data_IF_632618617533
#
_entry.id   IF_632618617533
#
_cell.length_a   1.000
_cell.length_b   1.000
_cell.length_c   1.000
_cell.angle_alpha   90.00
_cell.angle_beta   90.00
_cell.angle_gamma   90.00
#
_symmetry.space_group_name_H-M   'P 1'
#
loop_
_entity.id
_entity.type
_entity.pdbx_description
1 polymer ?
#
# COMPACT_ATOMS: atom_id res chain seq x y z
N UNK A 1 32.30 14.94 -8.52
CA UNK A 1 32.33 14.28 -7.43
C UNK A 1 31.47 14.19 -6.61
N UNK A 2 31.80 12.47 -6.41
CA UNK A 2 30.72 12.19 -5.50
C UNK A 2 30.58 12.78 -3.77
N UNK A 3 29.66 14.06 -3.44
CA UNK A 3 29.50 14.94 -2.67
C UNK A 3 29.13 13.51 -1.53
N UNK A 4 29.64 13.25 -0.15
CA UNK A 4 29.22 12.42 0.69
C UNK A 4 28.16 13.83 1.81
N UNK A 5 27.03 13.32 2.10
CA UNK A 5 26.24 13.53 3.06
C UNK A 5 26.63 14.81 3.55
N UNK A 6 26.41 15.97 3.35
CA UNK A 6 26.84 17.48 3.86
C UNK A 6 26.37 17.30 5.53
N UNK A 7 27.58 17.22 6.15
CA UNK A 7 26.92 17.71 7.53
C UNK A 7 25.93 18.50 8.33
N UNK A 8 26.53 20.05 6.99
CA UNK A 8 25.79 21.13 7.36
C UNK A 8 23.83 20.28 6.54
N UNK A 9 23.62 20.13 5.91
CA UNK A 9 22.33 19.50 5.40
C UNK A 9 21.76 18.56 6.36
N UNK A 10 22.63 17.49 7.12
CA UNK A 10 21.94 16.84 8.70
C UNK A 10 21.46 17.81 9.15
N UNK A 11 22.61 18.77 9.90
CA UNK A 11 21.75 19.51 11.10
C UNK A 11 20.65 20.21 10.56
N UNK A 12 21.32 21.16 9.02
CA UNK A 12 19.42 21.66 8.76
C UNK A 12 18.54 21.09 9.03
N UNK A 13 18.75 19.51 9.03
CA UNK A 13 17.56 18.43 9.23
C UNK A 13 16.78 18.41 10.43
N UNK A 14 17.96 18.53 11.28
CA UNK A 14 17.86 18.50 13.03
C UNK A 14 17.34 19.66 13.49
N UNK A 15 17.32 20.64 13.15
CA UNK A 15 16.83 21.87 13.22
C UNK A 15 15.58 22.26 12.49
N UNK A 16 15.26 21.95 11.61
CA UNK A 16 13.77 21.49 10.55
C UNK A 16 12.84 20.78 11.49
N UNK A 17 13.58 19.60 12.45
CA UNK A 17 12.88 19.05 13.31
C UNK A 17 11.73 19.78 14.39
N UNK A 18 12.37 20.76 14.97
CA UNK A 18 12.65 21.95 16.30
C UNK A 18 11.41 23.29 15.80
N UNK A 19 11.31 23.06 14.09
CA UNK A 19 10.95 24.69 13.80
C UNK A 19 9.55 24.16 13.54
N UNK A 20 8.93 24.82 12.29
CA UNK A 20 7.53 24.30 11.64
C UNK A 20 7.63 23.12 11.10
N UNK A 21 6.69 22.19 11.38
CA UNK A 21 6.16 20.91 11.19
C UNK A 21 6.03 20.86 9.14
N UNK A 22 5.69 22.45 8.52
CA UNK A 22 5.09 22.56 7.51
C UNK A 22 6.32 22.16 6.52
N UNK A 23 7.90 23.17 7.40
CA UNK A 23 9.51 23.16 6.59
C UNK A 23 9.73 21.66 6.32
N UNK A 24 9.44 21.47 7.73
CA UNK A 24 9.85 19.72 7.43
C UNK A 24 8.78 18.31 6.39
N UNK A 25 7.64 18.75 6.08
CA UNK A 25 6.86 18.00 5.17
C UNK A 25 7.05 18.63 3.78
N UNK A 26 7.23 20.03 3.64
CA UNK A 26 7.95 20.68 2.09
C UNK A 26 9.44 19.85 1.58
N UNK A 27 10.01 20.08 2.73
CA UNK A 27 11.17 19.12 2.76
C UNK A 27 11.60 17.65 2.25
N UNK A 28 10.71 16.86 2.84
CA UNK A 28 10.34 15.48 2.58
C UNK A 28 9.56 15.46 1.15
N UNK A 29 8.55 16.16 0.90
CA UNK A 29 8.13 16.17 -0.16
C UNK A 29 9.17 16.23 -1.33
N UNK A 30 9.69 17.60 -1.20
CA UNK A 30 10.65 18.11 -2.59
C UNK A 30 11.89 17.03 -2.42
N UNK A 31 12.04 16.72 -1.53
CA UNK A 31 13.36 15.30 -1.75
C UNK A 31 12.59 14.25 -2.79
N UNK A 32 11.75 13.65 -2.34
CA UNK A 32 10.73 12.72 -2.37
C UNK A 32 10.34 12.74 -4.35
N UNK A 33 9.99 13.98 -4.84
CA UNK A 33 9.58 14.58 -5.96
C UNK A 33 11.31 14.26 -6.54
N UNK A 34 12.22 15.08 -5.92
CA UNK A 34 13.85 14.91 -6.52
C UNK A 34 14.02 13.51 -7.08
N UNK A 35 13.59 12.39 -5.80
CA UNK A 35 14.52 10.91 -6.57
C UNK A 35 13.19 10.31 -7.19
N UNK A 36 12.14 10.68 -6.85
CA UNK A 36 11.07 9.68 -8.28
C UNK A 36 11.03 10.86 -9.59
N UNK A 37 11.83 11.42 -10.07
CA UNK A 37 11.71 12.83 -10.94
C UNK A 37 12.20 11.91 -12.05
N UNK A 38 12.94 11.30 -12.29
CA UNK A 38 13.79 10.11 -13.62
C UNK A 38 12.77 9.53 -13.90
N UNK A 39 11.99 8.05 -12.30
CA UNK A 39 10.96 7.34 -12.87
C UNK A 39 9.81 7.69 -13.87
N UNK A 40 9.25 9.31 -13.47
CA UNK A 40 8.28 10.10 -13.81
C UNK A 40 8.51 10.13 -15.33
N UNK A 41 9.85 10.10 -15.70
CA UNK A 41 10.31 10.26 -17.49
C UNK A 41 10.09 9.10 -17.82
N UNK A 42 11.37 8.35 -17.67
CA UNK A 42 11.57 6.87 -18.18
C UNK A 42 9.69 6.00 -18.34
N UNK A 43 9.06 5.91 -17.57
CA UNK A 43 7.46 5.36 -17.46
C UNK A 43 6.66 6.22 -17.81
N UNK A 44 6.57 7.05 -18.33
CA UNK A 44 5.75 7.83 -19.31
C UNK A 44 4.72 7.31 -20.00
N UNK A 45 3.52 7.54 -19.98
CA UNK A 45 2.26 6.77 -21.10
C UNK A 45 2.71 6.24 -22.78
N UNK A 46 3.88 7.07 -23.22
CA UNK A 46 4.16 7.05 -24.22
C UNK A 46 5.20 6.32 -24.38
N UNK A 47 5.85 5.88 -23.30
CA UNK A 47 7.22 4.87 -23.37
C UNK A 47 6.85 3.62 -23.50
N UNK A 48 7.38 3.02 -24.77
CA UNK A 48 6.98 1.18 -24.36
C UNK A 48 7.20 0.57 -23.07
N UNK A 49 8.61 1.26 -22.09
CA UNK A 49 8.67 0.31 -21.33
C UNK A 49 7.65 0.41 -19.88
N UNK A 50 6.92 1.61 -20.29
CA UNK A 50 5.21 2.15 -18.83
C UNK A 50 4.54 0.70 -19.59
N UNK A 51 4.57 0.13 -20.51
CA UNK A 51 3.30 -0.84 -20.37
C UNK A 51 3.34 -1.87 -19.29
N UNK A 52 2.16 -2.50 -19.55
CA UNK A 52 2.03 -3.66 -18.41
C UNK A 52 2.95 -4.70 -18.36
N UNK A 53 3.47 -5.35 -19.74
CA UNK A 53 4.67 -5.82 -19.85
C UNK A 53 5.59 -6.41 -19.22
N UNK A 54 6.07 -4.71 -19.08
CA UNK A 54 7.39 -4.29 -18.52
C UNK A 54 7.04 -4.12 -17.25
N UNK A 55 6.32 -4.59 -16.22
CA UNK A 55 5.74 -3.53 -15.04
C UNK A 55 7.18 -4.38 -13.38
N UNK A 56 7.89 -5.71 -13.85
CA UNK A 56 9.07 -5.89 -13.51
C UNK A 56 10.00 -4.83 -13.19
N UNK A 57 10.39 -3.60 -14.51
CA UNK A 57 11.11 -3.04 -14.58
C UNK A 57 11.11 -1.90 -13.73
N UNK A 58 9.80 -1.72 -13.43
CA UNK A 58 9.38 -0.68 -12.21
C UNK A 58 9.68 -0.87 -11.40
N UNK A 59 9.35 -1.78 -10.55
CA UNK A 59 10.14 -2.65 -9.60
C UNK A 59 11.45 -2.74 -8.98
N UNK A 60 11.80 -3.44 -10.06
CA UNK A 60 13.36 -3.26 -9.93
C UNK A 60 14.17 -1.71 -10.25
N UNK A 61 13.25 -1.03 -10.71
CA UNK A 61 14.23 0.37 -10.49
C UNK A 61 13.46 1.17 -9.25
N UNK A 62 12.55 0.65 -8.57
CA UNK A 62 12.41 1.29 -7.19
C UNK A 62 13.37 0.81 -6.02
N UNK A 63 13.54 -0.62 -6.36
CA UNK A 63 14.33 -1.24 -5.67
C UNK A 63 15.95 -1.20 -5.49
N UNK A 64 16.09 -0.70 -6.76
CA UNK A 64 17.73 0.50 -6.78
C UNK A 64 17.55 1.77 -6.38
N UNK A 65 16.47 2.37 -6.73
CA UNK A 65 16.49 3.62 -6.03
C UNK A 65 16.56 3.85 -4.35
N UNK A 66 15.93 2.53 -4.19
CA UNK A 66 16.11 2.61 -2.41
C UNK A 66 17.49 2.35 -1.74
N UNK A 67 18.20 1.16 -1.94
CA UNK A 67 19.82 1.15 -2.25
C UNK A 67 20.20 2.29 -2.38
N UNK A 68 20.35 2.84 -3.28
CA UNK A 68 20.97 4.06 -3.83
C UNK A 68 20.86 4.96 -2.99
N UNK A 69 19.42 5.13 -2.42
CA UNK A 69 19.05 6.06 -1.22
C UNK A 69 19.68 5.90 -0.16
N UNK A 70 19.93 4.71 0.56
CA UNK A 70 20.24 3.79 1.83
C UNK A 70 21.47 3.86 1.90
N UNK A 71 22.34 4.05 0.73
CA UNK A 71 24.44 4.58 0.69
C UNK A 71 24.65 6.06 0.90
N UNK A 72 23.70 6.70 -0.07
CA UNK A 72 24.15 7.80 -0.49
C UNK A 72 23.29 9.05 0.63
N UNK A 73 22.21 8.32 1.88
CA UNK A 73 21.74 9.54 2.50
C UNK A 73 21.23 8.99 3.54
N UNK A 74 21.18 7.57 3.91
CA UNK A 74 20.86 6.67 4.76
C UNK A 74 20.98 7.67 6.54
N UNK A 75 22.40 8.67 6.61
CA UNK A 75 23.05 8.80 7.48
C UNK A 75 22.49 10.66 8.15
N UNK A 76 21.77 11.32 6.82
CA UNK A 76 21.25 12.40 6.34
C UNK A 76 20.24 12.97 6.97
N UNK A 77 19.21 12.48 7.16
CA UNK A 77 17.85 12.48 7.55
C UNK A 77 17.42 11.90 8.87
N UNK A 78 16.69 12.00 10.11
CA UNK A 78 16.55 11.33 11.13
C UNK A 78 15.75 10.40 10.56
N UNK A 79 16.05 9.85 11.52
CA UNK A 79 15.25 7.90 11.13
C UNK A 79 13.88 7.94 11.09
N UNK A 80 13.40 8.59 12.18
CA UNK A 80 11.88 9.04 12.40
C UNK A 80 11.33 9.76 10.90
N UNK A 81 11.69 10.33 10.42
CA UNK A 81 11.30 10.63 9.19
C UNK A 81 10.95 9.57 8.36
N UNK A 82 11.45 8.57 8.12
CA UNK A 82 11.09 7.37 8.00
C UNK A 82 11.25 7.24 5.99
N UNK A 83 11.95 8.56 5.53
CA UNK A 83 12.29 8.55 3.91
C UNK A 83 12.26 7.55 3.16
N UNK A 84 12.99 6.45 3.35
CA UNK A 84 13.11 5.40 2.54
C UNK A 84 11.31 4.94 2.16
N UNK A 85 10.86 4.61 3.86
CA UNK A 85 9.37 4.41 3.38
C UNK A 85 8.20 5.37 2.47
N UNK A 86 8.98 6.48 2.68
CA UNK A 86 7.93 7.46 2.26
C UNK A 86 8.00 7.45 0.33
N UNK A 87 9.37 7.30 -0.08
CA UNK A 87 9.82 7.28 -1.16
C UNK A 87 9.03 5.87 -1.32
N UNK A 88 9.08 4.75 -1.18
CA UNK A 88 8.60 3.91 -1.43
C UNK A 88 6.95 4.32 -1.75
N UNK A 89 6.56 4.34 -0.80
CA UNK A 89 4.62 4.85 -1.00
C UNK A 89 4.56 5.91 -1.79
N UNK A 90 5.51 7.10 -2.07
CA UNK A 90 5.03 7.73 -3.66
C UNK A 90 5.21 7.11 -4.54
N UNK A 91 6.47 6.37 -4.56
CA UNK A 91 6.17 5.36 -5.42
C UNK A 91 5.31 4.89 -5.93
N UNK A 92 4.50 3.97 -5.10
CA UNK A 92 3.26 3.36 -5.26
C UNK A 92 1.87 4.06 -6.20
N UNK A 93 2.03 5.17 -5.24
CA UNK A 93 0.97 6.13 -5.54
C UNK A 93 1.03 6.58 -7.22
N UNK A 94 1.92 7.13 -7.79
CA UNK A 94 2.57 7.75 -9.13
C UNK A 94 2.49 6.14 -9.99
N UNK A 95 2.82 4.74 -9.55
CA UNK A 95 2.75 3.48 -10.59
C UNK A 95 1.35 3.66 -10.60
N UNK A 96 0.37 3.68 -9.11
CA UNK A 96 -1.17 2.84 -9.70
C UNK A 96 -1.55 4.13 -10.77
N UNK A 97 -1.61 5.47 -10.29
CA UNK A 97 -2.44 6.43 -11.22
C UNK A 97 -1.80 6.42 -12.70
N UNK A 98 0.07 5.65 -13.00
CA UNK A 98 -0.22 5.96 -14.16
C UNK A 98 -0.44 4.15 -15.11
N UNK A 99 -0.24 3.43 -13.76
CA UNK A 99 -0.52 2.18 -14.92
C UNK A 99 -2.20 2.24 -15.51
N UNK A 100 -3.09 2.47 -14.28
CA UNK A 100 -4.69 3.12 -14.70
C UNK A 100 -4.93 3.90 -15.81
N UNK A 101 -4.07 4.64 -15.95
CA UNK A 101 -4.36 5.67 -16.95
C UNK A 101 -3.84 4.83 -18.61
N UNK A 102 -2.49 4.44 -18.70
CA UNK A 102 -1.97 3.37 -19.50
C UNK A 102 -3.18 2.05 -19.66
N UNK A 103 -3.75 1.56 -19.13
CA UNK A 103 -4.83 0.16 -18.87
C UNK A 103 -5.95 0.98 -19.69
N UNK A 104 -6.62 2.25 -19.03
CA UNK A 104 -7.35 2.52 -19.81
C UNK A 104 -7.57 3.11 -21.36
N UNK A 105 -6.35 3.72 -21.77
CA UNK A 105 -5.57 3.82 -23.24
C UNK A 105 -5.79 3.11 -23.81
N UNK A 106 -5.31 1.78 -23.47
CA UNK A 106 -4.77 0.55 -24.21
C UNK A 106 -5.56 -0.51 -23.98
N UNK A 107 -7.15 -0.39 -23.34
CA UNK A 107 -7.71 -1.77 -22.99
C UNK A 107 -8.03 -2.74 -23.39
N UNK A 108 -8.17 -2.83 -25.02
CA UNK A 108 -7.80 -3.96 -26.01
C UNK A 108 -6.77 -4.55 -25.94
N UNK A 109 -5.69 -3.91 -25.60
CA UNK A 109 -4.47 -4.77 -25.60
C UNK A 109 -4.10 -5.43 -24.45
N UNK A 110 -5.58 -5.56 -23.26
CA UNK A 110 -4.90 -5.84 -21.97
C UNK A 110 -5.82 -7.88 -22.18
N UNK A 111 -4.72 -8.73 -22.36
CA UNK A 111 -5.06 -9.93 -22.30
C UNK A 111 -4.73 -10.48 -20.85
N UNK A 112 -5.94 -11.49 -20.45
CA UNK A 112 -6.23 -12.07 -19.17
C UNK A 112 -4.83 -12.86 -18.62
N UNK A 113 -3.83 -13.13 -19.50
CA UNK A 113 -2.34 -13.96 -19.21
C UNK A 113 -1.48 -12.70 -19.06
N UNK A 114 -1.39 -11.39 -19.42
CA UNK A 114 -0.74 -10.29 -19.19
C UNK A 114 -1.04 -9.72 -17.98
N UNK A 115 -2.09 -9.80 -17.45
CA UNK A 115 -2.93 -9.16 -15.84
C UNK A 115 -2.58 -10.08 -14.95
N UNK A 116 -2.74 -11.30 -15.31
CA UNK A 116 -2.44 -12.72 -14.20
C UNK A 116 -1.03 -12.34 -13.81
N UNK A 117 -0.09 -12.06 -14.82
CA UNK A 117 1.51 -12.17 -15.03
C UNK A 117 1.42 -10.72 -14.10
N UNK A 118 1.16 -9.68 -14.46
CA UNK A 118 1.18 -8.65 -13.83
C UNK A 118 0.68 -8.73 -12.48
N UNK A 119 -0.34 -8.69 -11.85
CA UNK A 119 -0.73 -9.63 -10.30
C UNK A 119 0.25 -9.85 -9.88
N UNK A 120 0.86 -11.40 -10.22
CA UNK A 120 1.54 -11.98 -9.31
C UNK A 120 2.83 -11.56 -8.99
N UNK A 121 3.57 -10.46 -9.94
CA UNK A 121 4.25 -10.19 -9.89
C UNK A 121 4.36 -8.58 -8.64
N UNK A 122 3.18 -8.01 -8.92
CA UNK A 122 2.98 -6.73 -7.68
C UNK A 122 2.68 -6.84 -6.70
N UNK A 123 1.99 -8.72 -6.62
CA UNK A 123 1.47 -9.60 -5.41
C UNK A 123 2.94 -9.22 -4.36
N UNK A 124 3.98 -10.25 -5.06
CA UNK A 124 5.61 -10.20 -4.92
C UNK A 124 6.12 -9.00 -4.49
N UNK A 125 5.99 -7.85 -4.85
CA UNK A 125 6.47 -6.89 -4.77
C UNK A 125 5.90 -6.25 -3.16
N UNK A 126 4.78 -6.17 -3.46
CA UNK A 126 3.86 -6.07 -2.11
C UNK A 126 4.36 -6.51 -1.27
N UNK A 127 4.61 -7.82 -0.88
CA UNK A 127 5.01 -8.53 0.26
C UNK A 127 6.77 -8.16 0.34
N UNK A 128 7.32 -7.99 -0.72
CA UNK A 128 8.96 -7.23 -0.25
C UNK A 128 8.92 -5.75 0.32
N UNK A 129 7.91 -5.43 0.05
CA UNK A 129 8.12 -3.69 0.64
C UNK A 129 7.11 -4.34 2.46
N UNK A 130 6.20 -4.87 2.35
CA UNK A 130 5.83 -5.12 3.42
C UNK A 130 6.47 -5.86 4.45
N UNK A 131 7.20 -6.69 4.53
CA UNK A 131 8.86 -7.06 4.64
C UNK A 131 9.92 -6.20 5.07
N UNK A 132 9.73 -4.85 4.35
CA UNK A 132 10.74 -4.16 4.55
C UNK A 132 10.44 -2.84 5.39
N UNK A 133 9.67 -2.33 5.57
CA UNK A 133 8.80 -1.56 5.80
C UNK A 133 7.60 -1.71 7.21
N UNK A 134 7.73 -0.74 8.19
CA UNK A 134 6.59 -1.19 9.34
C UNK A 134 5.20 -0.42 8.57
N UNK A 135 5.19 0.47 8.03
CA UNK A 135 3.83 1.38 7.52
C UNK A 135 3.25 2.49 8.64
N UNK A 136 4.84 2.48 8.96
CA UNK A 136 4.45 4.34 10.13
C UNK A 136 3.75 5.38 9.34
N UNK A 137 4.06 5.36 8.11
CA UNK A 137 4.00 6.45 7.25
C UNK A 137 2.50 6.75 6.66
N UNK A 138 2.12 5.42 6.44
CA UNK A 138 0.58 5.28 6.14
C UNK A 138 -0.36 6.02 6.97
N UNK A 139 0.12 5.81 8.14
CA UNK A 139 -0.95 6.66 9.39
C UNK A 139 -1.00 7.93 9.61
N UNK A 140 0.31 8.70 9.31
CA UNK A 140 0.70 9.58 9.29
C UNK A 140 -0.66 10.83 8.83
N UNK A 141 -1.68 10.42 8.60
CA UNK A 141 -2.94 11.14 7.83
C UNK A 141 -3.95 11.37 8.69
N UNK A 142 -4.01 10.65 10.29
CA UNK A 142 -5.03 10.29 10.95
C UNK A 142 -4.89 11.10 12.45
N UNK A 143 -3.94 12.13 12.61
CA UNK A 143 -4.13 12.69 14.22
C UNK A 143 -5.91 12.48 14.20
N UNK A 144 -6.03 11.50 14.90
CA UNK A 144 -7.19 11.44 16.31
C UNK A 144 -6.91 10.38 17.29
N UNK A 145 -6.21 11.10 18.26
CA UNK A 145 -5.87 10.81 19.81
C UNK A 145 -6.60 9.98 20.16
N UNK A 146 -5.95 8.76 20.12
CA UNK A 146 -6.53 7.44 21.09
C UNK A 146 -6.93 7.65 22.08
N UNK A 147 -8.40 8.00 22.43
CA UNK A 147 -9.01 7.69 23.51
C UNK A 147 -9.10 6.52 23.55
N UNK A 148 -8.88 5.94 24.84
CA UNK A 148 -9.02 4.59 25.54
C UNK A 148 -10.83 4.66 25.32
N UNK A 149 -10.76 2.70 25.06
CA UNK A 149 -11.92 2.52 24.97
C UNK A 149 -12.86 2.13 26.72
N UNK A 150 -14.23 2.89 26.77
CA UNK A 150 -14.56 2.64 27.78
C UNK A 150 -14.72 1.43 28.16
N UNK A 151 -14.68 0.81 29.58
CA UNK A 151 -15.01 -0.35 30.37
C UNK A 151 -16.32 -0.55 30.13
N UNK A 152 -16.53 -1.64 28.66
CA UNK A 152 -17.77 -2.06 28.54
C UNK A 152 -18.66 -2.38 29.78
N UNK A 153 -19.44 -1.47 30.36
CA UNK A 153 -20.42 -2.08 31.16
C UNK A 153 -21.54 -3.06 30.62
N UNK A 154 -21.53 -4.18 30.46
CA UNK A 154 -22.06 -5.20 29.77
C UNK A 154 -23.08 -5.78 30.78
N UNK A 155 -24.10 -5.55 31.39
CA UNK A 155 -25.03 -5.36 32.53
C UNK A 155 -25.70 -7.19 32.42
N UNK A 156 -25.10 -7.82 32.04
CA UNK A 156 -25.63 -9.44 31.63
C UNK A 156 -25.12 -10.56 32.24
N UNK A 157 -23.56 -10.18 32.95
CA UNK A 157 -22.96 -11.65 33.62
C UNK A 157 -23.14 -11.53 34.61
N UNK A 158 -23.97 -11.72 35.32
CA UNK A 158 -24.30 -12.73 36.68
C UNK A 158 -23.19 -13.80 37.05
N UNK A 159 -22.58 -13.75 38.38
CA UNK A 159 -21.91 -14.49 38.80
C UNK A 159 -22.36 -15.75 39.27
N UNK A 160 -21.28 -17.03 39.28
CA UNK A 160 -20.17 -16.86 39.91
C UNK A 160 -19.51 -18.20 39.97
N UNK A 161 -18.60 -18.61 40.32
CA UNK A 161 -17.63 -18.46 41.23
C UNK A 161 -15.97 -18.76 40.70
N UNK A 162 -14.99 -17.69 41.53
CA UNK A 162 -13.32 -18.29 41.20
C UNK A 162 -13.66 -19.37 42.92
N UNK A 163 -12.52 -20.59 42.75
CA UNK A 163 -11.85 -21.04 43.29
C UNK A 163 -10.55 -20.74 44.17
N UNK A 164 -10.24 -19.68 45.24
CA UNK A 164 -8.87 -19.25 45.71
C UNK A 164 -8.51 -20.60 46.47
N UNK A 165 -6.92 -20.71 46.16
CA UNK A 165 -6.30 -21.81 47.12
C UNK A 165 -5.14 -21.25 47.30
N UNK A 166 -4.69 -20.99 48.69
CA UNK A 166 -3.87 -20.50 49.17
C UNK A 166 -2.57 -21.46 49.05
N UNK A 167 -0.67 -20.70 49.59
CA UNK A 167 0.21 -21.09 49.62
C UNK A 167 0.05 -22.73 50.26
N UNK A 168 1.14 -23.36 49.95
CA UNK A 168 2.45 -23.88 50.42
C UNK A 168 3.51 -24.49 50.21
N UNK A 169 5.15 -23.92 50.76
CA UNK A 169 6.11 -24.70 50.07
C UNK A 169 6.06 -26.01 50.71
N UNK A 170 7.38 -26.91 49.94
CA UNK A 170 8.44 -27.80 50.34
C UNK A 170 9.25 -28.40 49.20
N UNK A 171 10.25 -27.87 49.87
CA UNK A 171 11.56 -28.92 49.06
C UNK A 171 12.19 -29.71 48.61
N UNK A 172 13.35 -29.69 47.50
CA UNK A 172 14.52 -30.31 47.06
C UNK A 172 13.82 -31.82 45.84
N UNK A 173 14.77 -31.66 45.14
CA UNK A 173 15.32 -32.75 44.35
C UNK A 173 15.69 -32.24 42.83
N UNK A 174 17.65 -32.50 42.98
CA UNK A 174 17.91 -32.29 41.19
C UNK A 174 17.97 -33.57 40.53
N UNK A 175 18.48 -33.62 39.03
CA UNK A 175 18.78 -34.50 38.46
C UNK A 175 17.83 -34.56 36.62
N UNK A 176 18.62 -33.97 35.83
CA UNK A 176 18.54 -34.23 34.77
C UNK A 176 17.71 -34.86 33.80
N UNK A 177 17.13 -34.17 32.24
CA UNK A 177 16.62 -35.04 31.41
C UNK A 177 16.26 -33.71 30.69
N UNK A 178 16.96 -33.80 29.63
CA UNK A 178 16.81 -32.72 28.21
C UNK A 178 14.97 -32.43 27.63
N UNK A 179 14.82 -30.95 27.27
CA UNK A 179 13.21 -31.39 26.67
C UNK A 179 13.32 -31.37 25.26
N UNK A 180 11.62 -32.08 24.89
CA UNK A 180 11.73 -32.33 23.48
C UNK A 180 11.36 -31.13 22.69
N UNK A 181 11.59 -31.30 21.15
CA UNK A 181 11.15 -30.34 20.15
C UNK A 181 9.81 -29.85 20.53
N UNK A 182 9.89 -28.59 20.59
CA UNK A 182 8.66 -27.74 20.92
C UNK A 182 8.14 -27.02 20.03
N UNK A 183 7.60 -27.06 18.87
CA UNK A 183 6.74 -26.35 17.73
C UNK A 183 6.12 -24.75 18.72
N UNK A 184 6.90 -23.73 17.96
CA UNK A 184 6.01 -22.29 18.31
C UNK A 184 5.67 -22.12 16.92
N UNK A 185 4.11 -22.60 16.65
CA UNK A 185 2.77 -22.34 17.34
C UNK A 185 2.77 -20.50 17.47
N UNK A 186 3.05 -20.03 15.94
CA UNK A 186 1.47 -18.67 15.37
C UNK A 186 1.84 -17.45 16.60
N UNK A 187 2.79 -16.77 16.43
CA UNK A 187 1.74 -15.33 16.56
C UNK A 187 1.30 -14.91 15.52
N UNK A 188 0.08 -14.54 15.91
CA UNK A 188 -1.29 -14.10 14.68
C UNK A 188 -0.82 -12.65 14.81
N UNK A 189 0.08 -12.56 13.80
CA UNK A 189 0.32 -10.63 13.82
C UNK A 189 -1.18 -10.61 12.28
N UNK A 190 -2.32 -10.61 12.68
CA UNK A 190 -3.37 -10.19 11.76
C UNK A 190 -2.85 -8.82 11.26
N UNK A 191 -1.59 -8.76 10.50
CA UNK A 191 -1.60 -7.55 9.58
C UNK A 191 -1.79 -7.99 8.09
N UNK A 192 -2.99 -7.10 8.37
CA UNK A 192 -3.91 -7.10 7.10
C UNK A 192 -3.58 -6.74 5.90
N UNK A 193 -3.12 -7.32 4.77
CA UNK A 193 -2.36 -7.30 3.51
C UNK A 193 -2.53 -5.47 3.22
N UNK A 194 -1.91 -4.94 2.57
CA UNK A 194 -1.93 -3.32 2.40
C UNK A 194 -2.69 -3.79 0.91
N UNK A 195 -3.09 -4.20 0.37
CA UNK A 195 -4.27 -4.68 -0.58
C UNK A 195 -5.60 -4.05 -0.28
N UNK A 196 -5.62 -4.07 1.31
CA UNK A 196 -7.12 -4.11 1.31
C UNK A 196 -7.41 -2.64 1.21
N UNK A 197 -6.49 -1.56 1.92
CA UNK A 197 -6.44 -0.31 1.58
C UNK A 197 -6.69 0.44 -0.21
N UNK A 198 -6.05 -0.25 -0.34
CA UNK A 198 -5.64 0.19 -2.25
C UNK A 198 -6.95 -0.48 -3.06
N UNK A 199 -7.74 -1.30 -2.29
CA UNK A 199 -9.43 -1.91 -3.14
C UNK A 199 -10.50 -1.10 -1.91
N UNK A 200 -10.19 -0.62 -0.72
CA UNK A 200 -11.61 0.25 -0.30
C UNK A 200 -11.59 2.14 -0.23
N UNK A 201 -11.06 2.19 -1.31
CA UNK A 201 -11.15 3.86 -1.34
C UNK A 201 -13.18 3.71 -2.29
N UNK A 202 -13.64 4.58 -2.04
CA UNK A 202 -15.09 5.09 -2.13
C UNK A 202 -15.27 5.12 -3.86
N UNK A 203 -14.15 5.99 -3.78
CA UNK A 203 -14.09 6.70 -5.37
C UNK A 203 -13.69 5.36 -6.73
N UNK A 204 -13.02 4.48 -6.00
CA UNK A 204 -13.15 3.34 -6.59
C UNK A 204 -14.59 2.29 -7.46
N UNK A 205 -15.14 2.14 -6.13
CA UNK A 205 -15.91 1.47 -6.19
C UNK A 205 -17.29 2.09 -6.96
N UNK A 206 -17.52 3.47 -6.55
CA UNK A 206 -17.97 4.77 -7.33
C UNK A 206 -17.67 4.93 -8.99
N UNK A 207 -16.87 4.84 -9.45
CA UNK A 207 -16.28 4.81 -10.71
C UNK A 207 -16.64 3.68 -11.11
N UNK A 208 -16.25 2.39 -10.19
CA UNK A 208 -16.61 0.95 -11.33
C UNK A 208 -18.12 0.79 -11.58
N UNK A 209 -19.15 0.94 -10.44
CA UNK A 209 -20.45 1.34 -10.54
C UNK A 209 -21.19 2.34 -11.39
N UNK A 210 -20.17 3.45 -11.36
CA UNK A 210 -20.81 4.07 -12.41
C UNK A 210 -21.11 3.91 -14.10
N UNK A 211 -19.50 3.69 -14.14
CA UNK A 211 -18.99 3.03 -15.80
C UNK A 211 -20.58 1.72 -16.31
N UNK A 212 -20.25 1.32 -15.14
CA UNK A 212 -21.20 0.04 -15.46
C UNK A 212 -22.48 0.23 -15.62
N UNK A 213 -22.75 0.99 -15.04
CA UNK A 213 -24.31 1.24 -15.03
C UNK A 213 -24.57 2.33 -16.33
N UNK A 214 -23.65 3.09 -16.71
CA UNK A 214 -23.68 3.49 -17.91
C UNK A 214 -23.67 2.77 -18.97
N UNK A 215 -22.81 1.58 -19.35
CA UNK A 215 -22.47 0.93 -20.39
C UNK A 215 -23.94 -0.05 -20.42
N UNK A 216 -24.56 -0.43 -19.30
CA UNK A 216 -25.91 -1.17 -19.10
C UNK A 216 -26.95 -0.33 -19.88
N UNK A 217 -27.18 0.96 -18.99
CA UNK A 217 -27.85 1.84 -19.84
C UNK A 217 -28.07 2.08 -21.26
N UNK A 218 -26.69 2.30 -21.99
CA UNK A 218 -26.51 1.90 -22.98
C UNK A 218 -26.82 0.86 -24.31
N UNK A 219 -26.50 0.27 -23.68
CA UNK A 219 -26.61 -1.68 -24.25
C UNK A 219 -28.17 -1.48 -24.26
N UNK A 220 -29.05 -1.39 -23.09
CA UNK A 220 -30.38 -1.11 -23.36
C UNK A 220 -31.21 -0.33 -23.96
N UNK A 221 -30.89 0.88 -24.17
CA UNK A 221 -31.05 1.72 -25.44
C UNK A 221 -31.15 1.58 -27.13
N UNK A 222 -30.13 0.81 -27.56
CA UNK A 222 -29.72 0.24 -27.72
C UNK A 222 -30.27 -0.93 -28.68
N UNK A 223 -30.51 -1.68 -27.99
CA UNK A 223 -31.49 -3.04 -28.32
C UNK A 223 -32.89 -2.90 -28.50
N UNK A 224 -33.66 -1.62 -27.60
CA UNK A 224 -34.76 -1.11 -27.51
C UNK A 224 -35.12 0.02 -29.20
N UNK A 225 -34.04 0.31 -29.62
CA UNK A 225 -33.93 0.87 -31.12
C UNK A 225 -33.83 -0.43 -31.90
N UNK A 226 -33.23 -1.01 -32.16
CA UNK A 226 -33.01 -2.65 -32.80
C UNK A 226 -34.41 -2.76 -33.04
N UNK A 227 -34.73 -3.04 -31.88
CA UNK A 227 -36.57 -4.16 -32.30
C UNK A 227 -37.30 -3.01 -32.78
N UNK A 228 -37.16 -1.76 -32.67
CA UNK A 228 -38.57 -1.00 -32.91
C UNK A 228 -38.07 -0.83 -34.88
N UNK A 229 -37.06 -0.96 -35.23
CA UNK A 229 -36.83 -0.72 -36.63
C UNK A 229 -37.34 -2.01 -37.34
N UNK A 230 -37.33 -3.12 -36.99
CA UNK A 230 -38.34 -4.53 -37.40
C UNK A 230 -39.17 -4.21 -37.45
N UNK A 231 -39.93 -3.59 -37.17
CA UNK A 231 -41.79 -4.14 -37.36
C UNK A 231 -42.12 -2.85 -38.34
N UNK A 232 -41.47 -2.25 -39.23
CA UNK A 232 -42.08 -1.55 -40.42
C UNK A 232 -41.35 -2.18 -41.99
N UNK A 233 -41.78 -3.21 -41.89
CA UNK A 233 -41.96 -3.91 -43.66
C UNK A 233 -43.18 -3.29 -44.36
N UNK A 234 -42.46 -3.06 -45.43
CA UNK A 234 -43.47 -2.74 -46.23
C UNK A 234 -44.80 -3.30 -46.69
N UNK A 235 -45.99 -3.00 -46.70
CA UNK A 235 -47.54 -3.58 -46.45
C UNK A 235 -47.40 -3.75 -48.30
N UNK A 236 -47.56 -4.74 -49.00
CA UNK A 236 -47.79 -5.06 -49.99
C UNK A 236 -49.03 -4.89 -50.45
N UNK A 237 -49.37 -4.06 -51.30
CA UNK A 237 -50.97 -3.84 -52.30
C UNK A 237 -50.61 -3.84 -54.11
#
# INVERSE_FOLDING_TARGET
RPGGPSNVLRDACLVANILDPRIKQEIIKKFIKQHLSEYLVLFQENQDVAWLDKIDRRYAWIKRQLVDYEEKYGRMFPREWCMAERIAVEFCHVTRTELAKIMRTRAKEIEVKLLLFAIQRTTNFEGFLAKRFSGCTLTDGTLKKLESPPPSTNPFLEDEPTPEMEELATEKGDLDQTPPKGRLAGRTSSGKPVAMYFAASPAFIHSQHREGRSQESRASRSSSEMMQSNVSGPLIK
#
